data_IF_815370352872
#
_entry.id   IF_815370352872
#
_cell.length_a   1.000
_cell.length_b   1.000
_cell.length_c   1.000
_cell.angle_alpha   90.00
_cell.angle_beta   90.00
_cell.angle_gamma   90.00
#
_symmetry.space_group_name_H-M   'P 1'
#
loop_
_entity.id
_entity.type
_entity.pdbx_description
1 polymer ?
#
# COMPACT_ATOMS: atom_id res chain seq x y z
N UNK A 1 -6.94 -8.17 -12.57
CA UNK A 1 -8.17 -8.48 -11.88
C UNK A 1 -9.04 -7.94 -11.54
N UNK A 2 -10.15 -7.66 -11.88
CA UNK A 2 -11.20 -6.65 -11.04
C UNK A 2 -11.87 -7.76 -9.57
N UNK A 3 -11.71 -7.32 -8.73
CA UNK A 3 -11.93 -7.69 -7.37
C UNK A 3 -13.51 -7.21 -6.61
N UNK A 4 -13.57 -5.94 -7.20
CA UNK A 4 -14.32 -4.84 -6.28
C UNK A 4 -15.64 -4.89 -8.02
N UNK A 5 -17.00 -5.24 -7.81
CA UNK A 5 -17.56 -5.59 -8.38
C UNK A 5 -19.07 -4.58 -8.02
N UNK A 6 -18.66 -4.30 -7.01
CA UNK A 6 -20.43 -3.17 -6.26
C UNK A 6 -20.75 -4.34 -5.32
N UNK A 7 -20.33 -5.83 -5.45
CA UNK A 7 -21.44 -6.56 -4.47
C UNK A 7 -20.86 -7.16 -3.42
N UNK A 8 -20.77 -6.44 -2.31
CA UNK A 8 -20.09 -6.68 -1.01
C UNK A 8 -19.99 -8.49 -0.40
N UNK A 9 -21.53 -9.24 -1.02
CA UNK A 9 -21.33 -10.38 -0.69
C UNK A 9 -20.17 -11.49 -0.93
N UNK A 10 -19.60 -11.63 -2.53
CA UNK A 10 -19.19 -11.89 -3.04
C UNK A 10 -17.40 -11.62 -3.00
N UNK A 11 -17.64 -10.66 -2.19
CA UNK A 11 -16.01 -9.43 -2.14
C UNK A 11 -15.01 -10.50 -1.88
N UNK A 12 -15.16 -11.34 -0.95
CA UNK A 12 -14.07 -12.73 -0.21
C UNK A 12 -12.95 -13.40 -1.33
N UNK A 13 -14.91 -14.05 -1.90
CA UNK A 13 -14.31 -15.10 -3.16
C UNK A 13 -13.79 -14.45 -4.17
N UNK A 14 -14.11 -13.33 -4.52
CA UNK A 14 -13.58 -12.71 -5.88
C UNK A 14 -11.65 -12.12 -5.77
N UNK A 15 -11.56 -11.68 -4.59
CA UNK A 15 -10.16 -11.66 -3.77
C UNK A 15 -9.67 -12.54 -3.85
N UNK A 16 -9.43 -13.80 -2.90
CA UNK A 16 -8.79 -14.79 -3.07
C UNK A 16 -8.42 -15.67 -4.37
N UNK A 17 -9.85 -15.66 -5.41
CA UNK A 17 -9.33 -16.05 -6.67
C UNK A 17 -9.07 -15.29 -7.81
N UNK A 18 -8.34 -14.10 -7.12
CA UNK A 18 -7.57 -12.86 -7.86
C UNK A 18 -6.12 -13.19 -7.64
N UNK A 19 -6.18 -13.30 -6.52
CA UNK A 19 -5.20 -13.34 -5.98
C UNK A 19 -4.34 -14.74 -6.29
N UNK A 20 -5.00 -15.82 -6.08
CA UNK A 20 -4.70 -17.30 -7.03
C UNK A 20 -4.23 -17.24 -8.34
N UNK A 21 -5.26 -16.51 -9.14
CA UNK A 21 -5.14 -16.62 -10.39
C UNK A 21 -3.68 -15.39 -11.36
N UNK A 22 -3.33 -14.46 -10.27
CA UNK A 22 -2.41 -13.94 -10.43
C UNK A 22 -0.73 -14.57 -10.09
N UNK A 23 -0.66 -15.66 -8.96
CA UNK A 23 0.11 -16.74 -8.68
C UNK A 23 0.25 -17.70 -9.60
N UNK A 24 -0.84 -18.19 -10.27
CA UNK A 24 -0.96 -18.92 -11.47
C UNK A 24 -0.51 -18.96 -12.57
N UNK A 25 -0.68 -17.31 -12.79
CA UNK A 25 -0.09 -16.59 -14.27
C UNK A 25 1.14 -15.97 -14.53
N UNK A 26 2.26 -16.13 -13.62
CA UNK A 26 3.32 -15.86 -13.33
C UNK A 26 3.79 -14.24 -12.68
N UNK A 27 2.39 -13.70 -11.96
CA UNK A 27 2.54 -12.67 -11.63
C UNK A 27 3.72 -12.47 -9.92
N UNK A 28 4.72 -11.63 -9.84
CA UNK A 28 5.20 -11.82 -8.76
C UNK A 28 5.39 -10.70 -7.90
N UNK A 29 4.36 -9.93 -8.30
CA UNK A 29 4.27 -9.10 -7.33
C UNK A 29 2.18 -8.59 -7.66
N UNK A 30 1.87 -8.14 -6.36
CA UNK A 30 0.53 -8.45 -5.79
C UNK A 30 0.30 -6.84 -5.44
N UNK A 31 -0.10 -5.75 -5.88
CA UNK A 31 -0.08 -4.43 -5.57
C UNK A 31 -1.61 -4.72 -4.88
N UNK A 32 -1.70 -4.44 -3.76
CA UNK A 32 -3.13 -4.38 -2.94
C UNK A 32 -3.46 -2.64 -2.09
N UNK A 33 -4.21 -1.78 -2.97
CA UNK A 33 -4.47 -0.56 -2.65
C UNK A 33 -5.72 -0.82 -1.42
N UNK A 34 -6.08 -1.87 -0.43
CA UNK A 34 -7.54 -2.46 0.33
C UNK A 34 -6.78 -2.70 1.49
N UNK A 35 -8.08 -2.99 2.39
CA UNK A 35 -7.87 -3.97 3.49
C UNK A 35 -8.78 -3.33 4.31
N UNK A 36 -8.98 -4.00 5.67
CA UNK A 36 -9.66 -3.49 6.46
C UNK A 36 -9.03 -2.29 7.31
N UNK A 37 -10.22 -1.95 8.42
CA UNK A 37 -9.56 -0.58 9.08
C UNK A 37 -8.84 -1.32 9.78
N UNK A 38 -7.78 -0.43 10.32
CA UNK A 38 -6.81 -0.55 11.77
C UNK A 38 -7.72 -0.96 12.94
N UNK A 39 -7.33 -1.99 14.02
CA UNK A 39 -7.88 -2.18 15.37
C UNK A 39 -8.26 -1.61 16.00
N UNK A 40 -7.46 -0.61 16.05
CA UNK A 40 -7.33 1.06 16.83
C UNK A 40 -7.87 1.84 15.97
N UNK A 41 -8.25 2.03 15.08
CA UNK A 41 -9.35 3.17 14.37
C UNK A 41 -10.78 3.52 15.50
N UNK A 42 -10.15 4.80 15.35
CA UNK A 42 -11.34 5.17 16.41
C UNK A 42 -12.81 4.75 16.08
N UNK A 43 -13.46 4.40 16.62
CA UNK A 43 -15.00 4.48 16.72
C UNK A 43 -15.81 5.79 16.30
N UNK A 44 -15.56 6.85 16.96
CA UNK A 44 -15.98 8.08 17.27
C UNK A 44 -15.80 9.22 16.03
N UNK A 45 -14.90 8.55 15.29
CA UNK A 45 -15.06 9.23 13.95
C UNK A 45 -15.39 8.06 12.30
N UNK A 46 -16.78 7.19 13.38
CA UNK A 46 -16.86 6.44 11.97
C UNK A 46 -16.70 5.11 11.67
N UNK A 47 -15.51 5.06 12.15
CA UNK A 47 -14.36 3.65 11.38
C UNK A 47 -15.09 2.59 12.46
N UNK A 48 -15.43 0.98 12.15
CA UNK A 48 -15.44 -0.06 12.72
C UNK A 48 -14.13 -0.92 12.62
N UNK A 49 -13.42 -1.19 14.05
CA UNK A 49 -12.31 -1.42 14.20
C UNK A 49 -12.39 -3.10 13.68
N UNK A 50 -11.35 -2.94 12.69
CA UNK A 50 -10.88 -4.29 12.06
C UNK A 50 -10.41 -5.34 13.23
N UNK A 51 -9.08 -6.38 11.87
CA UNK A 51 -9.27 -7.33 13.31
C UNK A 51 -7.81 -6.89 13.94
N UNK A 52 -7.12 -7.17 14.69
CA UNK A 52 -5.78 -6.60 15.74
C UNK A 52 -4.68 -8.29 16.02
N UNK A 53 -5.31 -9.18 15.04
CA UNK A 53 -4.27 -10.61 15.41
C UNK A 53 -4.12 -11.22 14.01
N UNK A 54 -3.11 -12.17 13.91
CA UNK A 54 -3.32 -12.92 12.64
C UNK A 54 -4.30 -14.14 12.81
N UNK A 55 -4.95 -14.38 13.97
CA UNK A 55 -5.25 -15.34 14.71
C UNK A 55 -6.87 -14.81 14.17
N UNK A 56 -7.04 -13.41 14.63
CA UNK A 56 -8.46 -13.00 14.42
C UNK A 56 -8.70 -13.12 13.13
N UNK A 57 -7.67 -12.08 12.39
CA UNK A 57 -7.97 -12.16 10.93
C UNK A 57 -8.22 -13.43 10.20
N UNK A 58 -7.25 -14.69 10.10
CA UNK A 58 -7.39 -15.68 9.63
C UNK A 58 -8.45 -16.14 9.78
N UNK A 59 -9.16 -16.45 11.08
CA UNK A 59 -10.37 -16.96 11.65
C UNK A 59 -11.55 -16.22 10.98
N UNK A 60 -11.74 -14.76 10.71
CA UNK A 60 -12.04 -14.56 9.94
C UNK A 60 -12.55 -14.41 8.30
N UNK A 61 -11.30 -14.20 8.14
CA UNK A 61 -10.85 -14.18 6.51
C UNK A 61 -10.36 -15.25 6.08
N UNK A 62 -10.50 -16.34 6.28
CA UNK A 62 -9.82 -17.21 5.96
C UNK A 62 -9.35 -18.02 4.53
N UNK A 63 -9.83 -18.00 3.28
CA UNK A 63 -9.87 -17.85 2.13
C UNK A 63 -9.05 -16.76 1.73
N UNK A 64 -8.72 -15.49 1.78
CA UNK A 64 -8.34 -14.11 1.81
C UNK A 64 -6.38 -14.59 2.61
N UNK A 65 -6.62 -15.35 3.57
CA UNK A 65 -5.50 -15.60 4.33
C UNK A 65 -4.71 -16.84 3.48
N UNK A 66 -5.36 -17.98 3.23
CA UNK A 66 -4.69 -19.03 2.46
C UNK A 66 -4.64 -18.74 1.25
N UNK A 67 -5.46 -17.62 0.26
CA UNK A 67 -4.95 -16.78 -1.07
C UNK A 67 -3.58 -16.28 -0.82
N UNK A 68 -3.61 -15.23 0.53
CA UNK A 68 -2.02 -14.68 0.09
C UNK A 68 -0.89 -15.70 0.43
N UNK A 69 -0.91 -16.48 1.38
CA UNK A 69 -0.13 -17.57 1.91
C UNK A 69 0.60 -18.41 0.53
N UNK A 70 -0.71 -18.97 -0.53
CA UNK A 70 -0.56 -19.08 -1.94
C UNK A 70 0.66 -18.74 -2.70
N UNK A 71 0.22 -17.27 -2.90
CA UNK A 71 0.85 -16.10 -3.62
C UNK A 71 1.95 -16.05 -3.17
N UNK A 72 2.56 -15.68 -1.97
CA UNK A 72 4.08 -15.52 -1.16
C UNK A 72 4.60 -16.46 -1.61
N UNK A 73 4.40 -17.97 -1.11
CA UNK A 73 5.28 -19.64 -1.40
C UNK A 73 5.20 -19.63 -2.38
N UNK A 74 4.34 -19.77 -3.84
CA UNK A 74 4.05 -20.46 -5.11
C UNK A 74 4.27 -19.46 -6.24
N UNK A 75 4.11 -17.92 -6.03
CA UNK A 75 4.16 -17.34 -6.93
C UNK A 75 6.49 -17.26 -7.75
N UNK A 76 6.49 -16.54 -8.81
CA UNK A 76 7.93 -17.03 -9.16
C UNK A 76 8.10 -18.00 -9.27
N UNK A 77 9.53 -18.88 -9.70
CA UNK A 77 9.97 -19.93 -9.79
C UNK A 77 11.87 -20.14 -9.29
N UNK A 78 11.82 -20.92 -9.26
CA UNK A 78 13.65 -21.21 -9.16
C UNK A 78 14.38 -20.99 -9.80
N UNK A 79 13.78 -20.86 -11.35
CA UNK A 79 14.31 -20.65 -12.52
C UNK A 79 13.80 -18.91 -13.22
N UNK A 80 13.20 -18.43 -12.03
CA UNK A 80 12.83 -16.85 -12.79
C UNK A 80 13.89 -15.91 -11.82
N UNK A 81 13.07 -14.48 -11.74
CA UNK A 81 13.64 -13.64 -11.40
C UNK A 81 13.74 -13.60 -10.03
N UNK A 82 12.59 -14.31 -9.17
CA UNK A 82 12.55 -14.37 -8.08
C UNK A 82 11.66 -15.49 -7.56
N UNK A 83 12.30 -16.26 -6.45
CA UNK A 83 11.44 -17.61 -5.78
C UNK A 83 10.35 -16.86 -4.76
N UNK A 84 8.73 -17.00 -4.46
CA UNK A 84 8.06 -16.39 -4.10
C UNK A 84 7.25 -15.49 -4.63
N UNK A 85 6.54 -14.52 -3.91
CA UNK A 85 5.31 -13.23 -3.97
C UNK A 85 5.51 -12.43 -3.04
N UNK A 86 5.82 -11.10 -3.55
CA UNK A 86 5.92 -9.91 -2.96
C UNK A 86 4.25 -9.40 -2.83
N UNK A 87 3.80 -9.55 -1.52
CA UNK A 87 2.57 -9.10 -1.44
C UNK A 87 2.53 -7.97 -1.00
N UNK A 88 2.06 -6.51 -1.55
CA UNK A 88 2.66 -5.07 -1.30
C UNK A 88 1.29 -4.50 -1.10
N UNK A 89 0.71 -3.92 0.47
CA UNK A 89 -0.40 -3.16 1.15
C UNK A 89 -0.40 -2.07 1.49
N UNK A 90 -1.73 -1.21 0.92
CA UNK A 90 -1.62 -0.10 2.19
C UNK A 90 -1.44 -0.15 3.80
N UNK A 91 -1.38 0.30 4.62
CA UNK A 91 -0.97 0.04 5.85
C UNK A 91 -2.51 0.96 6.43
N UNK A 92 -3.00 1.73 5.52
CA UNK A 92 -4.45 2.17 6.16
C UNK A 92 -4.62 4.22 6.66
N UNK A 93 -5.95 4.60 6.29
CA UNK A 93 -6.05 5.74 6.66
C UNK A 93 -6.58 6.42 7.44
N UNK A 94 -6.50 5.65 8.80
CA UNK A 94 -7.34 5.80 10.03
C UNK A 94 -6.50 6.54 11.36
N UNK A 95 -5.28 7.02 10.69
CA UNK A 95 -4.15 7.29 11.91
C UNK A 95 -4.26 7.32 12.95
N UNK A 96 -4.07 5.34 12.71
CA UNK A 96 -4.06 4.56 13.68
C UNK A 96 -2.16 3.74 13.91
N UNK A 97 -2.58 3.66 15.69
CA UNK A 97 -1.16 2.62 15.69
C UNK A 97 -1.32 1.60 15.30
N UNK A 98 -1.31 0.99 13.82
CA UNK A 98 -1.18 -0.11 13.62
C UNK A 98 -1.45 -0.25 12.16
N UNK A 99 -0.99 -0.80 10.83
CA UNK A 99 -1.57 -1.00 9.88
C UNK A 99 -2.40 -2.22 10.07
N UNK A 100 -3.31 -1.86 9.11
CA UNK A 100 -4.63 -2.46 8.79
C UNK A 100 -4.09 -4.09 8.18
N UNK A 101 -5.00 -5.26 8.32
CA UNK A 101 -4.82 -6.29 7.50
C UNK A 101 -5.83 -6.52 6.38
N UNK A 102 -4.91 -6.51 5.29
CA UNK A 102 -3.86 -7.60 5.58
C UNK A 102 -2.63 -7.33 5.26
N UNK A 103 -2.27 -6.14 5.16
CA UNK A 103 -1.13 -4.73 5.29
C UNK A 103 -0.26 -5.40 6.64
N UNK A 104 -0.66 -5.44 7.56
CA UNK A 104 -0.34 -6.27 8.93
C UNK A 104 0.30 -7.68 9.19
N UNK A 105 -0.39 -8.29 8.36
CA UNK A 105 0.45 -9.56 8.13
C UNK A 105 2.05 -10.07 7.82
N UNK A 106 2.45 -10.45 8.56
CA UNK A 106 3.96 -10.64 8.86
C UNK A 106 4.63 -11.21 6.62
N UNK A 107 3.98 -11.77 6.73
CA UNK A 107 4.29 -12.36 4.81
C UNK A 107 3.65 -11.86 3.71
N UNK A 108 3.28 -9.89 4.28
CA UNK A 108 2.61 -8.72 3.77
C UNK A 108 4.08 -7.76 3.72
N UNK A 109 3.96 -7.05 3.08
CA UNK A 109 5.04 -5.85 2.70
C UNK A 109 3.52 -4.66 3.36
N UNK A 110 3.59 -3.85 4.63
CA UNK A 110 2.81 -2.83 4.48
C UNK A 110 3.32 -1.21 4.39
N UNK A 111 3.00 -0.55 3.54
CA UNK A 111 3.68 0.92 3.14
C UNK A 111 2.39 1.86 3.47
N UNK A 112 3.47 2.63 4.11
CA UNK A 112 2.80 4.18 5.20
C UNK A 112 2.67 5.18 4.03
N UNK A 113 1.97 6.27 4.19
CA UNK A 113 2.17 7.14 3.49
C UNK A 113 2.90 8.54 3.54
N UNK A 114 3.42 9.26 2.99
CA UNK A 114 3.88 10.46 3.13
C UNK A 114 3.77 11.35 2.24
N UNK A 115 3.76 12.85 2.61
CA UNK A 115 3.90 14.13 2.22
C UNK A 115 4.62 14.45 1.26
N UNK A 116 4.77 15.20 0.62
CA UNK A 116 5.51 16.35 -0.66
C UNK A 116 7.04 16.32 0.14
N UNK A 117 6.90 17.19 1.51
CA UNK A 117 7.96 17.33 2.49
C UNK A 117 8.76 16.19 2.92
N UNK A 118 8.59 14.86 2.85
CA UNK A 118 8.65 13.83 3.61
C UNK A 118 8.08 13.50 5.12
N UNK A 119 7.31 14.42 5.64
CA UNK A 119 6.40 14.20 6.83
C UNK A 119 5.38 13.19 6.95
N UNK A 120 5.36 12.15 7.56
CA UNK A 120 4.05 11.47 7.17
C UNK A 120 2.98 12.25 7.31
N UNK A 121 1.56 11.57 6.18
CA UNK A 121 0.43 11.98 6.23
C UNK A 121 -0.29 12.22 7.27
N UNK A 122 -0.80 13.04 7.22
CA UNK A 122 -2.05 13.66 8.34
C UNK A 122 -2.96 11.78 8.46
N UNK A 123 -3.77 11.28 7.56
CA UNK A 123 -4.25 10.34 7.48
C UNK A 123 -3.54 8.71 8.24
N UNK A 124 -2.38 8.92 7.42
CA UNK A 124 -1.32 7.39 7.26
C UNK A 124 -1.35 7.01 8.76
N UNK A 125 -2.02 5.51 9.07
CA UNK A 125 -1.66 4.09 9.57
C UNK A 125 0.09 4.28 9.92
N UNK A 126 0.64 3.75 11.29
CA UNK A 126 1.86 3.98 11.63
C UNK A 126 1.88 2.56 12.93
N UNK A 127 3.84 2.70 12.87
CA UNK A 127 3.39 1.11 13.63
C UNK A 127 4.29 0.70 13.15
N UNK A 128 5.14 -0.82 14.14
CA UNK A 128 5.99 -1.64 13.63
C UNK A 128 5.78 -2.64 12.71
N UNK A 129 4.52 -2.65 11.91
CA UNK A 129 4.02 -3.63 11.09
C UNK A 129 4.20 -2.94 9.56
N UNK A 130 4.79 -1.47 9.46
CA UNK A 130 4.78 -0.75 8.55
C UNK A 130 6.35 -1.00 7.88
N UNK A 131 6.60 -1.49 6.72
CA UNK A 131 7.64 -2.05 6.13
C UNK A 131 8.53 -0.82 5.43
N UNK A 132 7.31 0.19 4.25
CA UNK A 132 8.17 0.99 3.56
C UNK A 132 7.04 2.50 4.12
N UNK A 133 7.55 3.43 3.95
CA UNK A 133 6.77 4.60 3.32
C UNK A 133 7.18 4.80 1.93
N UNK A 134 6.27 5.79 1.27
CA UNK A 134 6.00 6.41 0.00
C UNK A 134 5.12 7.85 -0.24
N UNK A 135 5.46 8.30 -1.53
CA UNK A 135 4.79 9.37 -1.80
C UNK A 135 3.12 9.13 -2.01
N UNK A 136 2.24 9.48 -0.66
CA UNK A 136 0.46 9.21 -0.57
C UNK A 136 -0.10 10.58 -1.04
N UNK A 137 0.61 11.83 -0.56
CA UNK A 137 0.12 13.49 -0.54
C UNK A 137 -0.66 13.11 0.82
N UNK A 138 -0.77 14.24 1.06
CA UNK A 138 -1.58 15.34 2.11
C UNK A 138 -2.15 16.60 1.58
N UNK A 139 -2.89 16.55 1.36
CA UNK A 139 -4.25 17.61 0.95
C UNK A 139 -4.30 18.55 2.04
N UNK A 140 -4.28 18.51 3.23
CA UNK A 140 -5.00 19.17 4.57
C UNK A 140 -3.37 20.06 4.63
N UNK A 141 -2.36 19.65 5.33
CA UNK A 141 -1.39 20.29 5.18
C UNK A 141 -0.26 21.35 4.26
N UNK A 142 -0.46 20.26 2.66
CA UNK A 142 0.16 20.76 1.86
C UNK A 142 -0.72 21.18 0.64
N UNK A 143 -1.38 21.96 0.62
CA UNK A 143 -2.21 22.26 -0.30
C UNK A 143 -1.83 23.72 -0.79
N UNK A 144 -1.30 24.40 -2.03
CA UNK A 144 -0.68 25.39 -2.29
C UNK A 144 -1.85 26.03 -2.94
N UNK A 145 -2.21 27.36 -2.60
CA UNK A 145 -3.04 28.28 -2.74
C UNK A 145 -2.74 28.66 -4.30
N UNK A 146 -4.06 28.51 -5.41
CA UNK A 146 -3.45 28.72 -6.56
C UNK A 146 -4.92 29.78 -7.39
N UNK A 147 -4.68 29.96 -8.69
CA UNK A 147 -6.06 30.25 -9.33
C UNK A 147 -6.32 29.07 -10.42
N UNK A 148 -7.24 28.63 -10.35
CA UNK A 148 -8.17 27.34 -11.48
C UNK A 148 -8.10 28.27 -13.18
N UNK A 149 -8.21 27.73 -14.16
CA UNK A 149 -8.70 28.62 -15.39
C UNK A 149 -9.02 29.57 -15.70
N UNK A 150 -9.95 29.78 -14.68
CA UNK A 150 -11.19 30.73 -14.91
C UNK A 150 -10.97 32.24 -13.71
N UNK A 151 -9.83 31.93 -13.33
CA UNK A 151 -8.93 32.84 -11.89
C UNK A 151 -9.40 32.91 -10.86
N UNK A 152 -10.23 31.71 -10.36
CA UNK A 152 -10.99 31.65 -9.20
C UNK A 152 -9.78 31.06 -8.24
N UNK A 153 -9.77 31.69 -6.99
CA UNK A 153 -8.65 31.08 -5.91
C UNK A 153 -9.46 29.57 -5.23
N UNK A 154 -7.97 28.61 -5.92
CA UNK A 154 -8.48 26.90 -5.40
C UNK A 154 -7.08 27.04 -4.84
N UNK A 155 -7.41 26.03 -3.88
CA UNK A 155 -6.29 25.07 -3.27
C UNK A 155 -6.21 23.82 -4.76
N UNK A 156 -4.47 24.39 -5.15
CA UNK A 156 -4.00 23.46 -6.06
C UNK A 156 -3.26 21.76 -5.55
N UNK A 157 -3.97 20.88 -5.77
CA UNK A 157 -3.81 19.65 -4.89
C UNK A 157 -2.44 19.29 -5.43
N UNK A 158 -1.80 20.32 -5.48
CA UNK A 158 -0.02 19.68 -5.74
C UNK A 158 0.68 19.09 -4.71
N UNK A 159 -0.06 19.13 -3.24
CA UNK A 159 0.28 17.94 -2.53
C UNK A 159 -0.15 16.64 -2.85
N UNK A 160 -0.81 16.48 -3.77
CA UNK A 160 -1.08 15.01 -3.78
C UNK A 160 -1.01 14.59 -4.78
N UNK A 161 -1.10 13.05 -5.38
CA UNK A 161 -0.26 12.55 -6.25
C UNK A 161 -1.58 11.91 -7.44
N UNK A 162 -0.79 12.87 -8.94
CA UNK A 162 -1.38 13.26 -10.07
C UNK A 162 -1.81 11.10 -10.70
N UNK A 163 -2.62 10.94 -11.08
CA UNK A 163 -2.99 9.58 -11.58
C UNK A 163 -3.78 9.70 -13.02
N UNK A 164 -3.77 8.94 -13.67
CA UNK A 164 -4.96 8.68 -14.50
C UNK A 164 -5.94 7.71 -14.10
N UNK A 165 -7.34 8.69 -14.43
CA UNK A 165 -8.69 8.26 -13.76
C UNK A 165 -9.71 8.15 -15.31
N UNK A 166 -10.71 7.34 -14.66
CA UNK A 166 -11.60 7.31 -15.89
C UNK A 166 -12.90 8.30 -15.59
N UNK A 167 -13.25 9.79 -15.83
CA UNK A 167 -14.53 10.31 -15.59
C UNK A 167 -15.78 10.26 -16.76
N UNK A 168 -16.62 9.96 -16.64
CA UNK A 168 -17.75 9.65 -17.54
C UNK A 168 -17.31 8.85 -18.67
N UNK A 169 -16.63 7.35 -18.33
CA UNK A 169 -16.50 6.84 -19.01
C UNK A 169 -14.88 7.09 -20.17
N UNK A 170 -14.46 8.45 -19.87
CA UNK A 170 -13.29 9.04 -20.59
C UNK A 170 -12.26 8.81 -19.69
N UNK A 171 -11.03 8.51 -20.43
CA UNK A 171 -9.79 9.01 -19.64
C UNK A 171 -9.21 10.19 -19.38
N UNK A 172 -9.10 10.46 -18.30
CA UNK A 172 -8.80 11.67 -17.60
C UNK A 172 -7.55 11.47 -16.69
N UNK A 173 -7.09 12.50 -15.92
CA UNK A 173 -5.84 12.88 -15.08
C UNK A 173 -6.73 13.61 -13.80
N UNK A 174 -6.68 13.18 -12.65
CA UNK A 174 -6.85 13.86 -11.70
C UNK A 174 -5.97 13.25 -10.10
N UNK A 175 -6.07 13.95 -9.47
CA UNK A 175 -5.16 14.13 -7.76
C UNK A 175 -6.00 13.20 -6.76
N UNK A 176 -5.09 12.26 -6.41
CA UNK A 176 -5.86 11.65 -5.17
C UNK A 176 -4.76 11.84 -4.24
N UNK A 177 -5.19 11.31 -2.66
CA UNK A 177 -4.23 11.08 -1.22
C UNK A 177 -4.72 9.87 -0.78
N UNK A 178 -3.60 9.30 -0.26
CA UNK A 178 -4.03 7.57 0.86
C UNK A 178 -2.70 6.87 0.72
N UNK A 179 -2.57 5.89 1.98
CA UNK A 179 -2.06 5.25 1.09
C UNK A 179 -1.65 4.13 0.72
N UNK A 180 -3.24 3.88 -0.48
CA UNK A 180 -3.16 3.94 -1.84
C UNK A 180 -2.68 4.05 -2.33
N UNK A 181 -2.50 5.76 -2.79
CA UNK A 181 -1.33 5.89 -3.49
C UNK A 181 0.08 5.95 -3.29
N UNK A 182 0.49 5.44 -2.01
CA UNK A 182 1.66 5.05 -1.48
C UNK A 182 1.99 3.68 -2.18
N UNK A 183 1.32 2.62 -2.13
CA UNK A 183 1.53 1.10 -2.07
C UNK A 183 2.17 0.75 -3.41
N UNK A 184 1.60 1.47 -4.82
CA UNK A 184 1.73 1.41 -5.96
C UNK A 184 3.09 1.42 -6.45
N UNK A 185 4.12 2.84 -5.60
CA UNK A 185 5.03 3.68 -5.84
C UNK A 185 6.18 2.10 -4.97
N UNK A 186 5.49 1.58 -4.19
CA UNK A 186 6.55 0.89 -3.61
C UNK A 186 6.85 -0.66 -4.74
N UNK A 187 5.34 -0.85 -5.60
CA UNK A 187 5.31 -1.66 -6.06
C UNK A 187 6.53 -1.73 -7.40
N UNK A 188 6.20 -0.53 -7.88
CA UNK A 188 6.26 0.12 -9.04
C UNK A 188 8.42 0.01 -9.15
N UNK A 189 8.47 0.42 -7.55
CA UNK A 189 10.21 0.50 -7.31
C UNK A 189 10.65 -0.89 -7.83
N UNK A 190 9.72 -2.13 -6.95
CA UNK A 190 10.04 -3.60 -6.74
C UNK A 190 10.06 -3.99 -8.09
N UNK A 191 9.06 -3.63 -8.98
CA UNK A 191 8.89 -4.12 -10.66
C UNK A 191 9.99 -3.46 -11.34
N UNK A 192 10.20 -2.47 -11.18
CA UNK A 192 12.09 -1.77 -12.04
C UNK A 192 13.21 -2.64 -11.15
N UNK A 193 13.22 -2.89 -10.27
CA UNK A 193 14.40 -3.62 -9.51
C UNK A 193 14.32 -5.35 -9.96
N UNK A 194 13.34 -6.26 -9.74
CA UNK A 194 13.45 -7.39 -10.90
C UNK A 194 13.14 -7.41 -12.24
N UNK A 195 12.99 -6.06 -12.94
CA UNK A 195 13.67 -5.76 -14.48
C UNK A 195 14.86 -5.86 -14.63
N UNK A 196 15.67 -4.86 -13.66
CA UNK A 196 17.05 -4.86 -13.99
C UNK A 196 17.68 -5.90 -13.70
N UNK A 197 17.12 -7.06 -12.28
CA UNK A 197 17.68 -7.80 -12.01
C UNK A 197 17.87 -9.08 -13.02
N UNK A 198 16.96 -9.63 -13.82
CA UNK A 198 16.59 -10.04 -14.88
C UNK A 198 17.82 -9.54 -16.16
N UNK A 199 17.55 -8.47 -15.90
CA UNK A 199 18.82 -7.72 -17.56
C UNK A 199 20.18 -8.31 -16.68
N UNK A 200 20.31 -8.48 -15.90
CA UNK A 200 21.83 -8.84 -15.05
C UNK A 200 21.88 -10.23 -14.62
N UNK A 201 20.76 -11.30 -15.27
CA UNK A 201 20.73 -12.99 -15.11
C UNK A 201 20.90 -12.82 -13.58
N UNK A 202 20.67 -12.03 -12.47
CA UNK A 202 20.40 -12.18 -10.74
C UNK A 202 18.92 -13.07 -11.06
N UNK A 203 19.11 -13.89 -9.77
CA UNK A 203 18.02 -14.49 -9.45
C UNK A 203 17.57 -13.48 -7.58
N UNK A 204 16.38 -13.92 -7.04
CA UNK A 204 16.62 -13.63 -5.69
C UNK A 204 15.26 -14.75 -4.81
N UNK A 205 15.39 -15.28 -4.07
CA UNK A 205 14.81 -15.12 -2.97
C UNK A 205 13.71 -14.28 -2.66
N UNK A 206 12.81 -14.44 -2.10
CA UNK A 206 11.48 -12.96 -1.62
C UNK A 206 12.11 -12.46 -0.91
N UNK A 207 12.42 -13.03 0.85
CA UNK A 207 13.36 -12.42 1.37
C UNK A 207 14.71 -11.75 1.08
N UNK A 208 15.52 -12.31 0.09
CA UNK A 208 16.93 -11.47 -0.14
C UNK A 208 16.50 -10.45 -0.82
N UNK A 209 15.22 -10.50 -1.81
CA UNK A 209 14.78 -8.86 -2.61
C UNK A 209 14.33 -7.88 -1.52
N UNK A 210 13.64 -8.19 -0.61
CA UNK A 210 12.79 -7.60 0.47
C UNK A 210 13.76 -6.78 1.25
N UNK A 211 14.75 -7.71 1.68
CA UNK A 211 16.07 -7.24 2.62
C UNK A 211 16.79 -5.80 1.66
N UNK A 212 16.82 -6.30 0.63
CA UNK A 212 17.34 -5.33 -0.76
C UNK A 212 16.80 -4.34 -0.93
N UNK A 213 15.72 -4.40 -0.82
CA UNK A 213 14.31 -3.01 -0.84
C UNK A 213 14.87 -2.49 0.69
N UNK A 214 15.01 -3.06 1.41
CA UNK A 214 14.73 -2.02 3.02
C UNK A 214 16.37 -1.61 2.94
N UNK A 215 17.62 -2.07 2.50
CA UNK A 215 18.78 -1.64 2.72
C UNK A 215 18.83 -0.25 1.98
N UNK A 216 18.39 -0.29 0.87
CA UNK A 216 18.69 0.74 -0.18
C UNK A 216 17.29 1.67 -0.15
N UNK A 217 16.69 1.58 0.78
CA UNK A 217 15.26 2.86 0.64
C UNK A 217 16.52 3.71 1.50
N UNK A 218 15.60 5.36 1.10
CA UNK A 218 16.14 6.58 1.90
C UNK A 218 15.90 6.31 3.49
N UNK A 219 16.31 6.63 4.12
CA UNK A 219 15.58 6.98 5.85
C UNK A 219 15.37 8.45 5.51
N UNK A 220 13.92 8.41 6.05
CA UNK A 220 13.48 9.63 6.29
C UNK A 220 13.22 10.28 7.51
N UNK A 221 13.70 9.67 8.93
CA UNK A 221 13.67 10.03 10.10
C UNK A 221 13.88 11.27 10.36
N UNK A 222 14.64 11.86 9.53
CA UNK A 222 15.85 13.42 10.19
C UNK A 222 14.79 14.30 9.70
N UNK A 223 13.35 14.12 8.58
CA UNK A 223 12.68 15.17 8.46
C UNK A 223 11.13 15.36 9.13
N UNK A 224 10.92 14.18 10.44
CA UNK A 224 10.36 14.25 11.38
C UNK A 224 10.58 15.10 12.76
N UNK A 225 11.67 15.65 12.91
CA UNK A 225 12.37 15.79 14.00
C UNK A 225 11.78 17.71 13.93
N UNK A 226 10.47 17.39 15.11
CA UNK A 226 10.24 19.05 15.45
C UNK A 226 8.49 19.08 14.49
N UNK A 227 8.35 18.35 14.38
CA UNK A 227 7.02 18.16 13.53
C UNK A 227 6.06 17.64 14.03
N UNK A 228 6.09 16.06 14.16
CA UNK A 228 5.45 15.41 14.53
C UNK A 228 5.70 14.36 15.30
N UNK A 229 6.65 14.69 16.48
CA UNK A 229 7.22 14.02 17.07
C UNK A 229 6.51 13.37 18.18
N UNK A 230 5.25 13.32 18.75
CA UNK A 230 4.16 13.06 19.17
C UNK A 230 3.80 11.81 18.56
N UNK A 231 3.69 11.52 17.23
CA UNK A 231 3.11 10.54 16.08
C UNK A 231 4.03 9.17 16.26
N UNK A 232 5.04 9.26 16.53
CA UNK A 232 6.19 8.39 16.21
C UNK A 232 7.69 8.08 16.79
N UNK A 233 7.31 8.20 18.57
CA UNK A 233 7.81 7.86 19.78
C UNK A 233 7.24 6.66 20.37
N UNK A 234 6.73 5.37 19.68
CA UNK A 234 6.45 4.30 20.49
C UNK A 234 6.58 3.38 19.17
#
# INVERSE_FOLDING_TARGET
CQVFDGNSQVKMVNEARAIKYAADNGAVILQCSWGYNSAYSNPLQGYVPGPATDEEWSKTYPLEKEALDYFIHNAGSPNGVIEGGLAIFASGNEYSYMSSYPAAYEGCLSVASIAADYTPSSFSNYGMEVDFCAPGGDSEYHCVPGEDTDGNNVNIDQGMILSTLVVEGKAAYGYNEGTSMACPHVSGVAALGLSYALQQRRHFKVQEFINLMKQTAREVDSYYKGYKTYYYLH
#
